data_IF_855856635328
#
_entry.id   IF_855856635328
#
_cell.length_a   1.000
_cell.length_b   1.000
_cell.length_c   1.000
_cell.angle_alpha   90.00
_cell.angle_beta   90.00
_cell.angle_gamma   90.00
#
_symmetry.space_group_name_H-M   'P 1'
#
loop_
_entity.id
_entity.type
_entity.pdbx_description
1 polymer ?
#
# COMPACT_ATOMS: atom_id res chain seq x y z
N UNK A 1 -11.90 10.87 12.25
CA UNK A 1 -10.43 11.12 12.05
C UNK A 1 -9.83 11.17 13.05
N UNK A 2 -9.46 12.34 14.36
CA UNK A 2 -8.63 12.34 14.71
C UNK A 2 -8.78 11.09 16.20
N UNK A 3 -9.71 10.91 16.63
CA UNK A 3 -10.24 9.50 17.13
C UNK A 3 -8.87 8.36 16.52
N UNK A 4 -9.74 8.33 15.19
CA UNK A 4 -8.93 7.04 14.49
C UNK A 4 -7.55 7.02 14.48
N UNK A 5 -7.08 8.93 13.98
CA UNK A 5 -5.54 8.61 13.94
C UNK A 5 -4.76 8.17 14.93
N UNK A 6 -5.46 8.80 16.41
CA UNK A 6 -4.89 7.83 17.75
C UNK A 6 -5.19 6.56 17.70
N UNK A 7 -5.91 6.29 17.57
CA UNK A 7 -6.32 4.55 17.52
C UNK A 7 -5.36 3.80 17.03
N UNK A 8 -5.23 4.23 15.41
CA UNK A 8 -4.18 3.76 14.43
C UNK A 8 -3.13 3.47 14.77
N UNK A 9 -2.42 5.26 15.46
CA UNK A 9 -1.10 5.19 15.45
C UNK A 9 -0.83 4.10 17.38
N UNK A 10 -1.76 3.76 18.22
CA UNK A 10 -1.44 3.16 18.52
C UNK A 10 -1.76 1.74 18.30
N UNK A 11 -2.50 1.10 17.60
CA UNK A 11 -2.24 -0.17 16.65
C UNK A 11 -1.18 -0.49 15.91
N UNK A 12 -0.31 0.81 15.70
CA UNK A 12 0.97 0.59 14.84
C UNK A 12 1.75 0.28 15.62
N UNK A 13 1.94 0.78 17.16
CA UNK A 13 2.68 0.41 18.55
C UNK A 13 2.78 -0.59 18.89
N UNK A 14 1.24 -1.38 18.97
CA UNK A 14 1.52 -2.09 19.59
C UNK A 14 1.28 -3.32 18.80
N UNK A 15 0.74 -3.71 17.52
CA UNK A 15 0.99 -4.74 16.69
C UNK A 15 2.71 -5.05 15.98
N UNK A 16 3.17 -3.77 16.34
CA UNK A 16 4.83 -4.28 16.26
C UNK A 16 5.70 -5.62 16.88
N UNK A 17 4.66 -5.71 17.93
CA UNK A 17 4.84 -7.33 18.85
C UNK A 17 4.32 -8.21 18.68
N UNK A 18 4.68 -9.17 18.31
CA UNK A 18 3.94 -10.74 17.68
C UNK A 18 3.30 -11.08 18.76
N UNK A 19 3.31 -10.80 20.19
CA UNK A 19 2.24 -11.39 21.52
C UNK A 19 1.23 -10.89 21.06
N UNK A 20 0.77 -9.66 20.38
CA UNK A 20 -0.66 -8.92 20.24
C UNK A 20 -0.88 -9.32 18.75
N UNK A 21 -0.39 -9.86 17.89
CA UNK A 21 -0.92 -10.56 16.61
C UNK A 21 -1.41 -11.34 17.08
N UNK A 22 -1.04 -12.31 17.94
CA UNK A 22 -1.32 -13.67 17.95
C UNK A 22 -2.76 -13.84 19.06
N UNK A 23 -2.54 -12.87 19.76
CA UNK A 23 -3.61 -12.74 20.78
C UNK A 23 -5.34 -11.79 20.37
N UNK A 24 -4.97 -11.27 19.08
CA UNK A 24 -6.13 -10.78 18.39
C UNK A 24 -6.99 -11.82 17.85
N UNK A 25 -6.80 -12.92 17.91
CA UNK A 25 -7.46 -13.75 17.69
C UNK A 25 -8.65 -13.39 16.22
N UNK A 26 -10.13 -13.55 16.67
CA UNK A 26 -10.96 -12.97 15.56
C UNK A 26 -10.75 -12.09 14.92
N UNK A 27 -10.41 -10.67 15.75
CA UNK A 27 -10.83 -9.25 15.76
C UNK A 27 -9.29 -8.69 14.84
N UNK A 28 -8.57 -9.94 14.46
CA UNK A 28 -7.37 -9.68 13.58
C UNK A 28 -8.19 -9.54 12.02
N UNK A 29 -9.46 -9.78 11.57
CA UNK A 29 -9.94 -9.97 10.65
C UNK A 29 -10.77 -9.26 10.51
N UNK A 30 -11.50 -8.12 10.99
CA UNK A 30 -11.49 -6.67 11.17
C UNK A 30 -10.79 -5.93 11.09
N UNK A 31 -9.45 -5.90 11.48
CA UNK A 31 -8.23 -5.53 11.41
C UNK A 31 -7.41 -5.47 9.76
N UNK A 32 -7.64 -6.63 9.20
CA UNK A 32 -7.10 -6.48 8.17
C UNK A 32 -8.36 -6.15 6.86
N UNK A 33 -9.53 -6.15 7.21
CA UNK A 33 -10.47 -5.38 6.13
C UNK A 33 -10.32 -3.88 6.41
N UNK A 34 -10.01 -3.40 7.92
CA UNK A 34 -9.75 -1.62 7.83
C UNK A 34 -8.69 -1.38 6.75
N UNK A 35 -7.20 -2.27 7.58
CA UNK A 35 -6.45 -2.23 6.76
C UNK A 35 -6.16 -1.93 4.91
N UNK A 36 -6.89 -2.99 4.37
CA UNK A 36 -6.98 -3.42 3.02
C UNK A 36 -8.01 -2.01 2.37
N UNK A 37 -9.27 -1.64 2.97
CA UNK A 37 -9.96 -0.49 2.87
C UNK A 37 -9.21 1.03 2.70
N UNK A 38 -8.20 1.05 3.78
CA UNK A 38 -7.75 2.63 3.77
C UNK A 38 -6.64 2.72 2.02
N UNK A 39 -6.01 0.98 2.13
CA UNK A 39 -4.74 1.03 1.38
C UNK A 39 -5.38 0.96 0.35
N UNK A 40 -6.53 0.22 -0.18
CA UNK A 40 -7.69 0.28 -1.45
C UNK A 40 -7.70 2.04 -1.87
N UNK A 41 -8.36 2.83 -0.79
CA UNK A 41 -8.67 4.12 -0.62
C UNK A 41 -7.59 5.55 -1.16
N UNK A 42 -6.23 5.03 -1.05
CA UNK A 42 -4.91 5.73 -0.78
C UNK A 42 -4.35 5.24 -1.88
N UNK A 43 -4.61 3.80 -2.79
CA UNK A 43 -4.07 3.46 -3.87
C UNK A 43 -5.61 4.16 -5.34
N UNK A 44 -6.19 4.48 -5.00
CA UNK A 44 -7.27 4.78 -5.94
C UNK A 44 -7.20 6.51 -5.97
N UNK A 45 -6.70 7.77 -4.85
CA UNK A 45 -6.62 8.60 -4.89
C UNK A 45 -5.51 9.02 -5.52
N UNK A 46 -4.22 8.13 -5.40
CA UNK A 46 -3.27 8.71 -5.79
C UNK A 46 -3.11 8.30 -7.31
N UNK A 47 -3.89 7.33 -7.53
CA UNK A 47 -4.47 7.43 -9.83
C UNK A 47 -5.07 8.29 -10.24
N UNK A 48 -5.90 9.38 -9.02
CA UNK A 48 -6.74 10.51 -9.83
C UNK A 48 -5.50 11.74 -9.71
N UNK A 49 -4.82 11.49 -9.10
CA UNK A 49 -3.52 12.57 -8.46
C UNK A 49 -2.61 12.75 -9.82
N UNK A 50 -2.14 11.39 -10.67
CA UNK A 50 -1.34 11.17 -11.27
C UNK A 50 -1.90 11.31 -12.77
N UNK A 51 -3.36 11.32 -12.87
CA UNK A 51 -4.26 11.53 -14.53
C UNK A 51 -4.33 12.56 -13.94
N UNK A 52 -4.82 13.56 -12.94
CA UNK A 52 -4.75 15.59 -12.94
C UNK A 52 -3.16 15.81 -13.04
N UNK A 53 -2.07 15.24 -14.33
CA UNK A 53 -1.18 16.61 -14.44
C UNK A 53 -1.41 17.85 -14.71
N UNK A 54 -1.42 18.88 -14.19
CA UNK A 54 -1.83 19.97 -14.03
C UNK A 54 -1.21 20.38 -16.00
N UNK A 55 -2.27 20.59 -16.66
CA UNK A 55 -2.41 21.84 -18.05
C UNK A 55 -2.30 23.12 -16.89
N UNK A 56 -1.51 24.01 -17.25
CA UNK A 56 -1.72 25.20 -16.68
C UNK A 56 -2.53 25.87 -16.40
N UNK A 57 -3.51 26.09 -15.09
CA UNK A 57 -4.42 26.75 -15.48
C UNK A 57 -3.78 28.08 -14.79
N UNK A 58 -3.42 29.09 -15.44
CA UNK A 58 -3.48 30.33 -15.73
C UNK A 58 -4.30 31.18 -15.16
N UNK A 59 -4.18 31.54 -13.85
CA UNK A 59 -4.85 31.92 -13.15
C UNK A 59 -4.46 33.10 -12.75
N UNK A 60 -3.38 33.79 -13.32
CA UNK A 60 -2.88 35.16 -13.20
C UNK A 60 -3.82 36.27 -13.87
N UNK A 61 -5.43 36.24 -13.56
CA UNK A 61 -6.33 37.42 -13.80
C UNK A 61 -7.17 37.69 -12.70
N UNK A 62 -7.35 39.16 -12.21
CA UNK A 62 -8.28 39.25 -11.57
C UNK A 62 -8.38 38.83 -9.92
N UNK A 63 -6.80 39.95 -9.30
CA UNK A 63 -6.82 40.55 -8.00
C UNK A 63 -7.74 41.39 -7.83
N UNK A 64 -8.71 41.92 -7.57
CA UNK A 64 -9.44 43.50 -6.96
C UNK A 64 -9.28 43.09 -5.45
N UNK A 65 -8.66 43.99 -5.00
CA UNK A 65 -8.46 44.03 -3.18
C UNK A 65 -9.95 45.15 -2.97
N UNK A 66 -10.71 44.25 -1.71
CA UNK A 66 -11.62 44.72 -1.19
C UNK A 66 -12.57 44.20 -0.14
N UNK A 67 -12.01 43.80 1.06
CA UNK A 67 -12.44 44.85 2.36
C UNK A 67 -13.18 43.03 2.75
N UNK A 68 -12.71 43.43 4.10
CA UNK A 68 -13.36 42.46 5.20
C UNK A 68 -12.77 40.88 5.82
N UNK A 69 -12.03 40.93 6.91
CA UNK A 69 -12.05 39.65 7.55
C UNK A 69 -13.12 39.27 8.16
N UNK A 70 -13.76 38.13 7.62
CA UNK A 70 -14.45 37.10 8.63
C UNK A 70 -13.51 36.12 8.77
N UNK A 71 -13.85 35.33 10.19
CA UNK A 71 -12.92 34.55 10.24
C UNK A 71 -13.99 33.06 10.63
N UNK A 72 -13.69 32.69 9.07
CA UNK A 72 -14.21 31.60 8.92
C UNK A 72 -13.43 30.73 7.91
N UNK A 73 -12.30 29.29 8.73
CA UNK A 73 -11.92 28.85 8.08
C UNK A 73 -12.55 28.25 6.88
N UNK A 74 -11.84 28.68 5.36
CA UNK A 74 -12.43 28.11 4.57
C UNK A 74 -13.02 26.61 3.93
N UNK A 75 -13.89 26.27 3.82
CA UNK A 75 -14.11 24.34 3.60
C UNK A 75 -13.40 23.97 2.99
N UNK A 76 -12.94 24.77 2.12
CA UNK A 76 -11.67 24.03 1.55
C UNK A 76 -10.13 24.04 2.14
N UNK A 77 -10.03 23.96 3.21
CA UNK A 77 -8.89 24.20 4.21
C UNK A 77 -8.92 23.19 5.16
N UNK A 78 -10.67 23.09 5.75
CA UNK A 78 -10.97 21.98 6.44
C UNK A 78 -10.44 20.87 5.61
N UNK A 79 -11.06 20.21 4.58
CA UNK A 79 -10.97 19.32 3.52
C UNK A 79 -9.43 18.94 3.27
N UNK A 80 -8.54 19.69 2.77
CA UNK A 80 -7.05 19.63 2.84
C UNK A 80 -6.76 18.69 4.41
N UNK A 81 -6.89 19.21 5.55
CA UNK A 81 -6.86 18.78 6.70
C UNK A 81 -6.99 17.42 6.89
N UNK A 82 -8.52 17.23 6.22
CA UNK A 82 -8.93 15.70 6.70
C UNK A 82 -8.48 14.57 5.24
N UNK A 83 -8.06 15.52 4.22
CA UNK A 83 -7.31 14.27 3.18
C UNK A 83 -5.54 14.11 3.51
N UNK A 84 -5.03 15.16 4.53
CA UNK A 84 -3.66 14.78 5.15
C UNK A 84 -4.14 14.22 6.10
N UNK A 85 -4.67 13.86 7.10
CA UNK A 85 -5.13 13.00 8.40
C UNK A 85 -5.27 12.00 7.46
N UNK A 86 -6.11 11.45 6.31
CA UNK A 86 -6.71 10.66 6.04
C UNK A 86 -5.39 9.62 5.65
N UNK A 87 -4.63 10.22 4.50
CA UNK A 87 -3.24 10.02 3.97
C UNK A 87 -2.58 9.27 4.97
N UNK A 88 -2.27 10.00 6.28
CA UNK A 88 -1.14 9.09 7.40
C UNK A 88 -2.28 8.08 8.12
N UNK A 89 -3.34 8.06 8.15
CA UNK A 89 -3.94 7.19 9.03
C UNK A 89 -3.86 5.75 7.66
N UNK A 90 -3.55 5.99 6.55
CA UNK A 90 -3.27 4.88 5.79
C UNK A 90 -1.81 3.92 5.64
N UNK A 91 -1.19 5.81 5.70
CA UNK A 91 0.39 5.16 6.09
C UNK A 91 0.30 4.13 7.03
N UNK A 92 -0.01 4.97 7.84
CA UNK A 92 0.21 3.85 9.84
C UNK A 92 -0.95 1.98 9.35
N UNK A 93 -1.93 2.51 8.30
CA UNK A 93 -2.73 1.50 8.09
C UNK A 93 -1.70 0.42 7.70
N UNK A 94 -0.79 0.66 6.88
CA UNK A 94 -0.06 0.02 5.77
C UNK A 94 1.20 -0.53 7.03
N UNK A 95 1.88 -0.20 8.09
CA UNK A 95 2.70 -0.84 8.96
C UNK A 95 1.66 -1.46 9.61
N UNK A 96 0.82 -1.21 10.26
CA UNK A 96 -0.20 -2.56 11.04
C UNK A 96 -0.28 -3.45 10.15
N UNK A 97 -0.36 -3.49 8.64
CA UNK A 97 -1.15 -5.00 7.46
C UNK A 97 0.49 -5.33 7.99
N UNK A 98 1.68 -4.82 7.44
CA UNK A 98 3.16 -5.25 7.68
C UNK A 98 2.73 -6.10 8.56
N UNK A 99 2.67 -5.97 9.74
CA UNK A 99 2.92 -6.71 11.17
C UNK A 99 2.43 -7.72 11.16
N UNK A 100 0.94 -7.34 10.87
CA UNK A 100 -0.05 -8.65 10.77
C UNK A 100 0.85 -9.71 9.68
N UNK A 101 0.97 -9.15 8.36
CA UNK A 101 2.01 -10.23 7.29
C UNK A 101 3.23 -10.76 8.08
N UNK A 102 3.90 -10.06 9.11
CA UNK A 102 5.06 -10.97 9.72
C UNK A 102 4.66 -11.90 10.23
N UNK A 103 3.76 -12.04 11.02
CA UNK A 103 3.06 -13.69 11.62
C UNK A 103 2.07 -14.17 10.89
N UNK A 104 2.05 -14.10 9.29
CA UNK A 104 1.07 -15.35 8.42
C UNK A 104 1.39 -17.00 9.42
N UNK A 105 2.50 -17.21 9.70
CA UNK A 105 2.63 -18.96 10.18
C UNK A 105 1.88 -19.09 11.76
N UNK A 106 1.24 -17.91 12.35
CA UNK A 106 0.47 -17.99 14.01
C UNK A 106 -0.78 -17.54 13.83
N UNK A 107 -0.79 -16.94 12.62
CA UNK A 107 -2.34 -16.20 12.17
C UNK A 107 -3.52 -17.69 11.64
N UNK A 108 -5.01 -17.50 12.63
CA UNK A 108 -5.39 -18.29 11.95
C UNK A 108 -5.96 -18.29 10.22
N UNK A 109 -6.39 -19.74 9.57
CA UNK A 109 -6.59 -20.01 8.39
C UNK A 109 -7.61 -18.74 7.50
N UNK A 110 -8.40 -18.69 8.22
CA UNK A 110 -9.49 -17.61 8.10
C UNK A 110 -9.04 -15.99 7.82
N UNK A 111 -8.05 -15.69 8.64
CA UNK A 111 -7.03 -14.49 8.29
C UNK A 111 -6.02 -14.71 6.78
N UNK A 112 -5.27 -15.46 6.72
CA UNK A 112 -4.99 -15.94 4.91
C UNK A 112 -5.81 -15.89 4.13
N UNK A 113 -6.98 -16.52 3.90
CA UNK A 113 -8.18 -16.91 3.29
C UNK A 113 -8.71 -15.51 3.38
N UNK A 114 -8.53 -14.44 4.09
CA UNK A 114 -9.09 -12.80 4.05
C UNK A 114 -7.93 -12.17 2.89
N UNK A 115 -6.55 -12.45 3.59
CA UNK A 115 -5.68 -11.74 3.02
C UNK A 115 -5.13 -12.33 1.50
N UNK A 116 -5.36 -13.02 1.05
CA UNK A 116 -5.27 -13.87 -0.02
C UNK A 116 -5.85 -13.99 -0.78
N UNK A 117 -7.32 -14.37 -0.50
CA UNK A 117 -8.47 -14.69 -1.62
C UNK A 117 -9.55 -13.90 -1.33
N UNK A 118 -9.73 -13.08 -0.64
CA UNK A 118 -10.97 -12.50 -0.86
C UNK A 118 -10.35 -10.69 -1.07
N UNK A 119 -9.31 -10.37 -0.42
CA UNK A 119 -8.63 -9.03 -0.39
C UNK A 119 -7.59 -8.94 -1.84
N UNK A 120 -7.05 -9.79 -2.15
CA UNK A 120 -5.89 -10.12 -2.67
C UNK A 120 -4.79 -8.98 -2.36
N UNK A 121 -5.03 -9.01 -1.13
CA UNK A 121 -3.16 -8.36 -0.96
C UNK A 121 -1.72 -8.34 -1.76
N UNK A 122 -1.20 -9.15 -2.09
CA UNK A 122 -0.68 -9.16 -3.19
C UNK A 122 -0.51 -8.43 -4.21
N UNK A 123 -1.56 -8.53 -4.64
CA UNK A 123 -1.83 -7.20 -6.07
C UNK A 123 -1.93 -6.08 -5.68
N UNK A 124 -2.87 -5.53 -4.66
CA UNK A 124 -3.05 -4.32 -3.79
C UNK A 124 -1.56 -3.88 -4.00
N UNK A 125 -0.52 -4.37 -2.98
CA UNK A 125 0.91 -4.42 -2.49
C UNK A 125 1.49 -3.88 -4.01
N UNK A 126 1.35 -4.55 -4.84
CA UNK A 126 1.77 -4.25 -6.41
C UNK A 126 1.18 -3.08 -6.90
N UNK A 127 0.38 -2.55 -7.04
CA UNK A 127 -0.11 -1.52 -7.03
C UNK A 127 0.56 -0.26 -6.43
N UNK A 128 0.74 -0.24 -5.06
CA UNK A 128 1.00 0.75 -4.13
C UNK A 128 2.97 0.98 -4.63
N UNK A 129 3.34 -0.26 -4.89
CA UNK A 129 4.87 -0.17 -5.74
C UNK A 129 5.01 0.38 -7.34
N UNK A 130 3.63 0.51 -8.13
CA UNK A 130 3.69 0.69 -9.56
C UNK A 130 3.33 2.31 -9.08
N UNK A 131 2.51 2.56 -8.16
CA UNK A 131 1.69 3.92 -7.99
C UNK A 131 2.12 4.45 -6.61
N UNK A 132 2.85 4.33 -6.35
CA UNK A 132 3.60 5.53 -4.75
C UNK A 132 2.81 6.65 -4.59
N UNK A 133 2.16 6.15 -3.66
CA UNK A 133 1.31 7.69 -3.19
C UNK A 133 1.84 8.07 -2.06
N UNK A 134 3.19 8.08 -1.88
CA UNK A 134 3.95 8.65 -0.87
C UNK A 134 5.64 9.64 -1.31
N UNK A 135 5.67 9.77 -3.16
CA UNK A 135 6.27 9.97 -4.18
C UNK A 135 5.86 10.49 -4.87
N UNK A 136 5.72 12.03 -5.37
CA UNK A 136 5.17 12.89 -6.31
C UNK A 136 6.30 13.86 -7.13
N UNK A 137 6.03 14.00 -8.12
CA UNK A 137 6.95 15.20 -9.16
C UNK A 137 6.34 16.33 -8.56
N UNK A 138 6.83 17.60 -8.13
CA UNK A 138 5.95 18.52 -8.10
C UNK A 138 6.70 19.89 -9.19
N UNK A 139 6.72 20.51 -10.03
CA UNK A 139 7.73 21.76 -10.78
C UNK A 139 8.73 20.91 -10.91
N UNK A 140 9.25 19.47 -11.40
CA UNK A 140 9.95 18.78 -12.10
C UNK A 140 10.93 18.55 -10.69
N UNK A 141 10.51 18.56 -9.42
CA UNK A 141 11.38 18.33 -8.23
C UNK A 141 10.23 17.21 -7.87
N UNK A 142 11.10 15.97 -7.30
CA UNK A 142 11.18 14.94 -6.82
C UNK A 142 10.89 14.93 -5.47
N UNK A 143 9.81 14.93 -4.79
CA UNK A 143 9.60 15.01 -3.54
C UNK A 143 8.54 13.51 -2.27
N UNK A 144 9.19 13.12 -1.68
CA UNK A 144 9.07 11.66 -0.99
C UNK A 144 8.09 12.47 0.75
N UNK A 145 7.53 11.70 0.97
CA UNK A 145 6.99 11.78 2.17
C UNK A 145 7.49 10.69 3.17
N UNK A 146 8.12 11.56 4.01
CA UNK A 146 9.07 10.84 5.06
C UNK A 146 8.97 11.75 6.30
N UNK A 147 8.73 10.70 7.86
CA UNK A 147 8.57 10.98 9.32
C UNK A 147 7.72 12.17 9.06
N UNK A 148 6.10 12.08 8.60
CA UNK A 148 5.00 13.30 8.52
C UNK A 148 5.27 14.40 7.94
N UNK A 149 6.16 14.56 6.91
CA UNK A 149 6.76 15.80 6.16
C UNK A 149 6.82 15.43 4.88
N UNK A 150 6.63 16.27 3.16
CA UNK A 150 6.77 16.15 2.21
C UNK A 150 8.34 16.91 1.80
N UNK A 151 9.19 16.26 1.73
CA UNK A 151 10.56 17.30 1.55
C UNK A 151 11.01 16.85 0.21
N UNK A 152 12.00 17.62 -0.78
CA UNK A 152 12.33 17.31 -1.99
C UNK A 152 13.76 16.02 -1.89
N UNK A 153 13.60 15.31 -2.68
CA UNK A 153 14.77 14.56 -2.71
C UNK A 153 15.77 14.95 -3.61
N UNK A 154 16.96 15.07 -3.32
CA UNK A 154 18.31 15.66 -4.50
C UNK A 154 18.05 13.92 -5.26
N UNK A 155 19.38 14.46 -6.37
CA UNK A 155 19.29 13.35 -7.50
C UNK A 155 19.83 12.05 -7.03
N UNK A 156 21.07 12.24 -6.31
CA UNK A 156 21.55 11.15 -5.45
C UNK A 156 20.59 9.85 -4.43
N UNK A 157 19.82 10.41 -4.12
CA UNK A 157 18.95 9.60 -3.57
C UNK A 157 17.57 9.04 -4.00
N UNK A 158 17.04 9.98 -5.12
CA UNK A 158 15.98 9.72 -6.29
C UNK A 158 15.51 8.30 -6.24
N UNK A 159 16.67 7.14 -6.27
CA UNK A 159 16.60 5.84 -6.16
C UNK A 159 16.77 4.80 -5.06
N UNK A 160 16.69 5.74 -3.76
CA UNK A 160 16.76 5.06 -2.24
C UNK A 160 16.01 4.68 -2.02
N UNK A 161 15.58 3.52 -1.30
CA UNK A 161 14.43 2.91 -0.69
C UNK A 161 13.95 3.85 0.57
N UNK A 162 12.49 4.54 0.59
CA UNK A 162 12.06 4.64 2.01
C UNK A 162 11.71 4.33 2.69
N UNK A 163 11.94 4.18 4.11
CA UNK A 163 11.04 3.51 4.94
C UNK A 163 9.69 3.02 4.82
N UNK A 164 8.44 3.12 3.50
CA UNK A 164 7.40 2.97 3.20
C UNK A 164 7.47 1.94 2.46
N UNK A 165 8.37 2.73 1.39
CA UNK A 165 8.91 1.05 0.34
C UNK A 165 9.37 0.03 1.03
N UNK A 166 9.91 0.04 1.83
CA UNK A 166 10.15 -0.93 2.61
C UNK A 166 9.06 -1.95 3.44
N UNK A 167 8.04 -0.99 3.74
CA UNK A 167 6.70 -1.54 4.81
C UNK A 167 6.31 -2.39 3.64
N UNK A 168 5.96 -2.22 2.14
CA UNK A 168 5.24 -2.76 1.17
C UNK A 168 6.08 -4.03 0.24
N UNK A 169 6.93 -3.69 0.88
CA UNK A 169 8.22 -5.35 0.28
C UNK A 169 8.53 -5.99 1.22
N UNK A 170 7.90 -5.66 2.16
CA UNK A 170 8.52 -6.70 3.18
C UNK A 170 7.16 -7.41 3.38
N UNK A 171 5.98 -7.19 3.22
CA UNK A 171 4.70 -7.20 2.86
C UNK A 171 4.43 -8.08 2.17
N UNK A 172 5.19 -7.74 0.99
CA UNK A 172 4.77 -8.80 -0.38
C UNK A 172 6.14 -9.99 0.04
N UNK A 173 7.07 -10.07 0.61
CA UNK A 173 8.27 -11.07 0.89
C UNK A 173 7.31 -12.35 2.09
N UNK A 174 6.28 -11.16 2.79
CA UNK A 174 5.97 -12.36 3.71
C UNK A 174 4.54 -13.22 2.77
N UNK A 175 3.72 -12.51 2.18
CA UNK A 175 3.15 -13.25 1.43
C UNK A 175 3.06 -13.90 0.17
N UNK A 176 4.56 -13.99 -0.19
CA UNK A 176 4.89 -14.61 -1.28
C UNK A 176 5.62 -15.72 -1.46
N UNK A 177 6.23 -15.64 -0.17
CA UNK A 177 7.45 -16.42 0.36
C UNK A 177 7.15 -17.47 1.18
N UNK A 178 5.93 -17.09 2.29
CA UNK A 178 5.53 -18.08 2.97
C UNK A 178 5.21 -19.45 2.78
N UNK A 179 5.39 -20.77 2.90
CA UNK A 179 4.40 -21.83 2.42
C UNK A 179 3.26 -21.96 2.74
N UNK A 180 2.40 -21.37 3.69
CA UNK A 180 1.47 -21.47 3.80
C UNK A 180 0.54 -20.45 2.76
N UNK A 181 0.90 -19.22 2.32
CA UNK A 181 0.34 -18.73 1.74
C UNK A 181 0.72 -18.97 0.33
N UNK A 182 1.76 -19.67 -0.24
CA UNK A 182 1.99 -20.06 -1.55
C UNK A 182 0.96 -21.12 -1.86
N UNK A 183 0.72 -22.28 -1.06
CA UNK A 183 -0.66 -23.41 -0.93
C UNK A 183 -1.64 -22.51 -0.89
N UNK A 184 -1.90 -21.36 -0.79
CA UNK A 184 -3.33 -21.03 -0.71
C UNK A 184 -3.79 -19.61 -1.85
N UNK A 185 -2.37 -19.27 -2.32
CA UNK A 185 -2.88 -18.11 -3.16
C UNK A 185 -2.92 -18.66 -4.66
N UNK A 186 -3.88 -17.98 -5.17
CA UNK A 186 -3.72 -18.92 -6.86
C UNK A 186 -2.84 -17.87 -7.64
N UNK A 187 -2.04 -18.42 -8.54
CA UNK A 187 -1.62 -17.90 -9.35
C UNK A 187 -2.23 -18.37 -10.87
N UNK A 188 -3.15 -17.52 -11.27
CA UNK A 188 -4.09 -17.20 -12.00
C UNK A 188 -3.36 -16.32 -13.21
N UNK A 189 -3.69 -16.16 -14.58
CA UNK A 189 -2.83 -15.53 -15.23
C UNK A 189 -3.04 -13.71 -15.12
N UNK A 190 -4.03 -13.11 -14.45
CA UNK A 190 -3.96 -11.89 -13.75
C UNK A 190 -3.39 -11.44 -12.83
N UNK A 191 -3.18 -12.46 -11.58
CA UNK A 191 -2.35 -12.51 -10.77
C UNK A 191 -0.81 -12.41 -10.95
N UNK A 192 -0.55 -13.48 -11.54
CA UNK A 192 0.94 -13.48 -12.62
C UNK A 192 1.27 -12.52 -13.05
N UNK A 193 0.31 -11.60 -13.87
CA UNK A 193 0.72 -10.50 -14.19
C UNK A 193 1.18 -8.97 -13.54
N UNK A 194 0.33 -9.15 -13.08
CA UNK A 194 0.59 -8.16 -11.84
C UNK A 194 1.59 -8.37 -10.71
N UNK A 195 1.87 -9.30 -10.11
CA UNK A 195 3.28 -10.06 -9.54
C UNK A 195 4.50 -9.54 -10.38
N UNK A 196 4.24 -9.94 -12.11
CA UNK A 196 5.29 -9.55 -13.00
C UNK A 196 6.12 -8.27 -13.25
N UNK A 197 5.00 -7.13 -13.07
CA UNK A 197 5.09 -5.67 -13.00
C UNK A 197 6.66 -5.43 -11.88
N UNK A 198 6.94 -6.25 -10.72
CA UNK A 198 7.61 -5.79 -9.50
C UNK A 198 8.84 -6.32 -10.12
N UNK A 199 9.00 -6.92 -11.37
CA UNK A 199 10.33 -6.77 -11.78
C UNK A 199 11.09 -5.61 -12.10
N UNK A 200 10.05 -4.77 -12.68
CA UNK A 200 10.57 -3.42 -13.01
C UNK A 200 11.54 -2.43 -12.15
N UNK A 201 11.25 -2.90 -11.03
CA UNK A 201 10.83 -2.07 -9.66
C UNK A 201 12.31 -2.95 -8.73
N UNK A 202 12.43 -3.82 -8.77
CA UNK A 202 13.49 -4.58 -8.03
C UNK A 202 15.17 -3.93 -8.61
N UNK A 203 15.13 -3.26 -8.35
CA UNK A 203 17.15 -2.45 -9.00
C UNK A 203 17.83 -2.82 -8.37
N UNK A 204 19.23 -2.44 -8.38
CA UNK A 204 20.49 -3.50 -7.77
C UNK A 204 20.51 -2.41 -6.38
N UNK A 205 19.80 -1.00 -6.54
CA UNK A 205 20.33 -0.61 -5.28
C UNK A 205 19.60 -0.98 -4.11
N UNK A 206 18.02 -1.20 -4.57
CA UNK A 206 16.46 -1.98 -3.59
C UNK A 206 17.35 -3.14 -2.95
N UNK A 207 17.81 -4.05 -4.06
CA UNK A 207 18.98 -5.02 -3.47
C UNK A 207 19.66 -4.92 -2.50
N UNK A 208 20.73 -4.16 -2.59
CA UNK A 208 21.72 -3.46 -1.59
C UNK A 208 20.87 -3.35 -0.39
N UNK A 209 20.19 -2.54 -0.61
CA UNK A 209 18.99 -2.02 1.07
C UNK A 209 18.42 -2.59 1.60
N UNK A 210 17.62 -3.98 0.81
CA UNK A 210 16.69 -5.07 1.15
C UNK A 210 17.55 -6.17 0.47
N UNK A 211 18.63 -7.27 1.61
CA UNK A 211 19.31 -8.01 0.72
C UNK A 211 18.06 -8.94 0.32
N UNK A 212 17.33 -9.83 1.18
CA UNK A 212 16.54 -10.23 0.81
C UNK A 212 15.03 -10.32 -0.24
N UNK A 213 15.45 -9.15 -0.87
CA UNK A 213 14.83 -9.23 -1.78
C UNK A 213 15.30 -9.81 -3.60
N UNK A 214 16.51 -10.34 -3.29
CA UNK A 214 17.40 -11.23 -3.75
C UNK A 214 16.55 -12.76 -4.32
N UNK A 215 15.61 -13.11 -2.81
CA UNK A 215 14.69 -14.24 -3.34
C UNK A 215 13.53 -13.81 -3.91
N UNK A 216 13.06 -12.54 -3.86
CA UNK A 216 11.48 -12.04 -4.74
C UNK A 216 12.31 -12.10 -5.92
N UNK A 217 13.26 -11.57 -6.64
CA UNK A 217 13.80 -11.58 -8.08
C UNK A 217 13.87 -12.90 -8.21
N UNK A 218 14.71 -14.38 -7.62
CA UNK A 218 14.26 -15.47 -8.13
C UNK A 218 13.02 -15.65 -8.64
N UNK A 219 11.81 -15.77 -7.25
CA UNK A 219 10.53 -16.27 -7.38
C UNK A 219 9.86 -16.02 -8.51
N UNK A 220 10.29 -14.30 -8.61
CA UNK A 220 9.67 -14.00 -9.97
C UNK A 220 9.89 -14.09 -11.11
N UNK A 221 11.04 -14.99 -11.03
CA UNK A 221 12.13 -14.91 -12.61
C UNK A 221 11.24 -16.13 -12.57
N UNK A 222 11.29 -16.98 -11.74
CA UNK A 222 10.59 -18.23 -12.18
C UNK A 222 9.35 -18.35 -12.44
N UNK A 223 8.80 -17.48 -11.83
CA UNK A 223 7.05 -17.33 -11.97
C UNK A 223 6.82 -17.11 -12.94
N UNK A 224 7.74 -16.10 -14.11
CA UNK A 224 7.83 -15.58 -15.12
C UNK A 224 7.51 -16.61 -16.74
N UNK A 225 8.39 -18.15 -16.29
CA UNK A 225 8.35 -19.08 -16.97
C UNK A 225 7.69 -20.07 -16.80
N UNK A 226 6.90 -20.44 -15.58
CA UNK A 226 5.77 -21.50 -14.78
C UNK A 226 4.52 -20.60 -15.84
N UNK A 227 3.69 -21.77 -16.09
CA UNK A 227 2.51 -21.81 -16.81
C UNK A 227 1.72 -21.54 -15.61
N UNK A 228 0.20 -20.17 -16.03
CA UNK A 228 -0.93 -19.86 -15.16
C UNK A 228 -1.33 -21.58 -14.91
N UNK A 229 -1.90 -21.39 -13.68
CA UNK A 229 -2.92 -22.13 -13.33
C UNK A 229 -4.28 -22.79 -13.91
N UNK A 230 -4.64 -23.71 -15.05
CA UNK A 230 -5.99 -23.45 -15.39
C UNK A 230 -7.30 -23.21 -14.86
N UNK A 231 -7.88 -22.24 -15.32
CA UNK A 231 -8.77 -21.97 -14.48
C UNK A 231 -9.68 -22.90 -13.37
N UNK A 232 -10.52 -22.72 -12.40
CA UNK A 232 -11.02 -23.80 -12.01
C UNK A 232 -12.77 -23.73 -12.50
N UNK A 233 -13.31 -24.66 -13.42
CA UNK A 233 -14.15 -25.10 -13.91
C UNK A 233 -15.00 -25.58 -11.90
N UNK A 234 -15.56 -24.05 -11.91
CA UNK A 234 -16.54 -24.32 -10.84
C UNK A 234 -17.70 -25.23 -11.62
N UNK A 235 -17.80 -26.62 -10.40
CA UNK A 235 -19.06 -27.23 -11.36
C UNK A 235 -20.39 -26.89 -10.50
N UNK A 236 -21.11 -26.52 -11.61
CA UNK A 236 -22.04 -25.84 -11.73
C UNK A 236 -23.32 -27.25 -11.74
N UNK A 237 -23.41 -27.92 -10.20
CA UNK A 237 -24.25 -28.63 -10.00
C UNK A 237 -26.37 -28.19 -10.01
N UNK A 238 -26.93 -28.06 -11.94
CA UNK A 238 -28.01 -27.97 -11.43
C UNK A 238 -28.81 -29.21 -10.77
N UNK A 239 -29.77 -28.27 -9.86
CA UNK A 239 -30.72 -29.68 -9.41
C UNK A 239 -31.80 -29.85 -10.40
N UNK A 240 -31.83 -31.12 -10.84
CA UNK A 240 -33.29 -31.53 -10.97
C UNK A 240 -34.40 -31.77 -9.64
#
# INVERSE_FOLDING_TARGET
>A
LHHEASIINLLETVFFYKEICESAEDSILDLIDYCHRKLTLLAAQNTNRQTVTPVELHLEDLASPSSMEAVLVPPQELQKQAETMEFEISLKALSVLRFITDQVESLPLSALTRMLNTHNLPCLLVELVEHCPWSCREAGKLKKFENGAWHVVPPEDQVKMTKLDGQVWLALLNLLHSPECQRKYHFDGFNKSQLLKLRAFLTDVLVDQLPNLVEMQRFLSHLAVTEPAPPKKDLILEQV
#
